data_IF_173114729840
#
_entry.id   IF_173114729840
#
_cell.length_a   1.000
_cell.length_b   1.000
_cell.length_c   1.000
_cell.angle_alpha   90.00
_cell.angle_beta   90.00
_cell.angle_gamma   90.00
#
_symmetry.space_group_name_H-M   'P 1'
#
loop_
_entity.id
_entity.type
_entity.pdbx_description
1 polymer ?
#
# COMPACT_ATOMS: atom_id res chain seq x y z
N UNK A 1 -32.01 -3.38 24.41
CA UNK A 1 -31.43 -3.00 23.16
C UNK A 1 -30.79 -1.90 22.96
N UNK A 2 -29.35 -2.34 22.86
CA UNK A 2 -28.33 -1.15 22.65
C UNK A 2 -27.11 -1.32 21.42
N UNK A 3 -28.14 -2.45 20.14
CA UNK A 3 -27.31 -2.81 19.06
C UNK A 3 -27.27 -1.47 18.13
N UNK A 4 -28.08 -0.70 17.87
CA UNK A 4 -27.97 0.09 16.95
C UNK A 4 -27.19 1.10 17.28
N UNK A 5 -26.91 1.57 18.06
CA UNK A 5 -25.51 2.75 18.31
C UNK A 5 -24.08 2.38 18.29
N UNK A 6 -24.34 1.32 18.98
CA UNK A 6 -22.75 0.49 18.86
C UNK A 6 -21.96 0.45 17.11
N UNK A 7 -23.15 0.10 16.24
CA UNK A 7 -23.11 -0.08 15.01
C UNK A 7 -22.62 1.22 13.86
N UNK A 8 -23.31 2.16 14.27
CA UNK A 8 -22.99 3.32 13.82
C UNK A 8 -22.07 4.01 14.16
N UNK A 9 -21.59 3.76 15.31
CA UNK A 9 -19.82 4.24 15.91
C UNK A 9 -18.94 3.65 15.34
N UNK A 10 -18.85 2.49 15.08
CA UNK A 10 -17.84 1.68 14.66
C UNK A 10 -17.68 1.77 12.48
N UNK A 11 -18.75 2.34 12.13
CA UNK A 11 -19.21 2.35 10.83
C UNK A 11 -18.19 3.58 10.23
N UNK A 12 -18.54 4.73 10.95
CA UNK A 12 -17.77 6.22 10.95
C UNK A 12 -16.27 5.79 11.34
N UNK A 13 -15.99 4.75 12.12
CA UNK A 13 -14.49 4.91 12.07
C UNK A 13 -13.48 4.03 10.91
N UNK A 14 -14.44 3.09 10.72
CA UNK A 14 -13.63 2.40 9.21
C UNK A 14 -13.67 3.65 8.16
N UNK A 15 -14.98 4.25 7.92
CA UNK A 15 -14.79 5.30 6.83
C UNK A 15 -13.77 6.31 7.24
N UNK A 16 -13.48 6.92 8.15
CA UNK A 16 -12.89 8.17 8.78
C UNK A 16 -11.31 6.87 8.67
N UNK A 17 -11.08 6.23 8.71
CA UNK A 17 -9.56 5.61 8.66
C UNK A 17 -9.37 5.21 7.36
N UNK A 18 -10.30 4.49 6.22
CA UNK A 18 -10.48 4.60 4.55
C UNK A 18 -10.19 6.07 3.90
N UNK A 19 -10.90 7.11 4.54
CA UNK A 19 -9.98 8.10 4.00
C UNK A 19 -8.91 8.70 4.39
N UNK A 20 -8.45 8.57 5.45
CA UNK A 20 -6.88 8.87 5.92
C UNK A 20 -6.08 8.24 4.93
N UNK A 21 -6.18 6.73 4.79
CA UNK A 21 -5.36 5.78 3.80
C UNK A 21 -5.45 6.35 3.02
N UNK A 22 -6.43 6.64 2.31
CA UNK A 22 -6.53 6.90 0.57
C UNK A 22 -5.93 8.18 0.59
N UNK A 23 -6.53 9.22 1.55
CA UNK A 23 -5.39 10.32 1.32
C UNK A 23 -4.21 10.60 1.33
N UNK A 24 -3.33 9.55 1.80
CA UNK A 24 -2.05 9.11 2.14
C UNK A 24 -1.99 8.42 0.82
N UNK A 25 -2.60 6.94 0.55
CA UNK A 25 -2.26 6.45 -1.27
C UNK A 25 -2.19 7.94 -2.08
N UNK A 26 -3.49 8.74 -2.17
CA UNK A 26 -3.19 9.78 -3.31
C UNK A 26 -1.55 10.70 -3.16
N UNK A 27 -1.49 10.86 -1.97
CA UNK A 27 -0.36 12.33 -1.88
C UNK A 27 0.95 10.81 -2.48
N UNK A 28 1.13 10.22 -2.42
CA UNK A 28 1.69 8.94 -2.43
C UNK A 28 2.20 8.93 -4.14
N UNK A 29 1.32 8.51 -4.75
CA UNK A 29 0.73 8.49 -6.17
C UNK A 29 1.34 9.88 -6.45
N UNK A 30 1.04 10.94 -6.43
CA UNK A 30 1.33 12.37 -6.89
C UNK A 30 2.79 12.83 -6.89
N UNK A 31 3.46 11.90 -6.03
CA UNK A 31 4.86 12.27 -5.80
C UNK A 31 5.60 11.45 -6.63
N UNK A 32 5.33 10.01 -6.87
CA UNK A 32 6.07 8.81 -7.86
C UNK A 32 6.06 9.42 -8.76
N UNK A 33 4.82 9.99 -9.44
CA UNK A 33 4.56 10.41 -10.64
C UNK A 33 5.49 10.97 -11.38
N UNK A 34 5.77 12.30 -10.56
CA UNK A 34 6.77 13.53 -11.13
C UNK A 34 8.38 12.85 -11.20
N UNK A 35 8.51 11.78 -9.71
CA UNK A 35 9.74 11.36 -10.37
C UNK A 35 9.74 10.21 -11.33
N UNK A 36 8.83 9.39 -11.80
CA UNK A 36 8.73 8.23 -13.01
C UNK A 36 8.62 9.28 -14.06
N UNK A 37 8.27 10.14 -14.26
CA UNK A 37 7.92 10.85 -15.32
C UNK A 37 9.65 11.40 -15.81
N UNK A 38 10.31 11.41 -14.72
CA UNK A 38 11.96 12.34 -14.65
C UNK A 38 12.48 11.05 -15.29
N UNK A 39 12.35 9.72 -14.94
CA UNK A 39 13.31 8.71 -14.66
C UNK A 39 13.11 8.03 -16.33
N UNK A 40 12.10 8.04 -16.78
CA UNK A 40 11.58 6.86 -18.02
C UNK A 40 12.02 7.38 -18.73
N UNK A 41 12.47 8.88 -19.72
CA UNK A 41 13.22 9.58 -20.65
C UNK A 41 14.57 8.62 -20.64
N UNK A 42 14.98 9.16 -19.49
CA UNK A 42 16.52 8.46 -19.06
C UNK A 42 16.71 7.47 -19.56
N UNK A 43 16.25 6.51 -19.09
CA UNK A 43 15.82 5.03 -19.21
C UNK A 43 15.99 4.78 -20.73
N UNK A 44 15.39 5.26 -21.41
CA UNK A 44 14.99 5.36 -23.05
C UNK A 44 16.31 5.81 -23.99
N UNK A 45 17.29 6.51 -23.14
CA UNK A 45 18.92 7.14 -23.55
C UNK A 45 19.44 6.49 -23.19
N UNK A 46 19.52 4.89 -22.22
CA UNK A 46 21.01 3.44 -22.58
C UNK A 46 21.75 3.77 -21.18
N UNK A 47 21.10 4.17 -19.76
CA UNK A 47 22.15 4.66 -19.16
C UNK A 47 21.39 3.56 -18.09
N UNK A 48 21.63 2.40 -18.38
CA UNK A 48 20.58 0.87 -17.48
C UNK A 48 21.28 0.33 -16.38
N UNK A 49 22.25 0.71 -16.09
CA UNK A 49 23.08 -0.20 -14.49
C UNK A 49 21.89 0.98 -13.30
N UNK A 50 22.45 1.93 -12.86
CA UNK A 50 21.72 2.82 -11.83
C UNK A 50 20.84 2.83 -12.44
N UNK A 51 20.58 3.69 -13.12
CA UNK A 51 18.95 3.87 -13.39
C UNK A 51 17.86 3.33 -12.90
N UNK A 52 18.19 1.33 -13.48
CA UNK A 52 17.77 0.45 -13.31
C UNK A 52 16.75 0.06 -11.69
N UNK A 53 17.83 0.01 -10.96
CA UNK A 53 17.44 0.24 -9.48
C UNK A 53 16.73 1.28 -9.14
N UNK A 54 17.34 2.29 -9.38
CA UNK A 54 16.36 3.30 -8.43
C UNK A 54 14.69 3.54 -9.56
N UNK A 55 14.32 3.06 -11.03
CA UNK A 55 13.32 2.95 -11.40
C UNK A 55 12.64 1.74 -10.65
N UNK A 56 12.87 0.95 -10.50
CA UNK A 56 12.40 -0.37 -10.05
C UNK A 56 11.75 0.18 -8.15
N UNK A 57 12.65 0.75 -7.61
CA UNK A 57 12.26 1.13 -6.38
C UNK A 57 11.09 2.07 -5.94
N UNK A 58 11.00 3.05 -7.36
CA UNK A 58 10.18 4.02 -7.67
C UNK A 58 8.62 3.07 -8.19
N UNK A 59 9.15 2.32 -9.04
CA UNK A 59 7.83 1.51 -9.21
C UNK A 59 7.07 0.60 -8.21
N UNK A 60 8.09 0.28 -7.30
CA UNK A 60 7.55 -0.74 -6.49
C UNK A 60 6.59 0.58 -5.56
N UNK A 61 7.38 1.39 -5.11
CA UNK A 61 6.53 2.43 -4.32
C UNK A 61 5.17 3.25 -4.86
N UNK A 62 5.23 3.04 -6.50
CA UNK A 62 3.74 3.06 -7.36
C UNK A 62 2.65 2.25 -6.71
N UNK A 63 3.50 1.08 -7.00
CA UNK A 63 2.63 -0.40 -6.51
C UNK A 63 2.20 -0.06 -4.89
N UNK A 64 2.72 0.37 -4.31
CA UNK A 64 2.38 0.54 -2.76
C UNK A 64 1.30 1.57 -2.32
N UNK A 65 1.68 2.58 -3.41
CA UNK A 65 0.80 4.20 -2.93
C UNK A 65 -0.48 3.84 -3.90
N UNK A 66 -0.81 3.16 -4.93
CA UNK A 66 -1.55 2.47 -5.11
C UNK A 66 -2.73 1.66 -4.50
N UNK A 67 -2.51 0.46 -4.49
CA UNK A 67 -2.41 -0.28 -3.69
C UNK A 67 -3.17 0.14 -2.01
N UNK A 68 -2.71 1.27 -1.66
CA UNK A 68 -2.82 2.15 -0.55
C UNK A 68 -4.05 2.79 -0.69
N UNK A 69 -4.04 3.36 -1.84
CA UNK A 69 -4.93 4.19 -1.86
C UNK A 69 -6.35 3.41 -2.37
N UNK A 70 -6.06 2.18 -2.91
CA UNK A 70 -7.49 1.10 -3.78
C UNK A 70 -8.10 0.77 -2.24
N UNK A 71 -7.17 0.30 -0.73
CA UNK A 71 -7.68 -0.25 0.13
C UNK A 71 -8.35 0.95 1.06
N UNK A 72 -8.15 2.40 1.10
CA UNK A 72 -8.51 3.20 1.45
C UNK A 72 -9.64 3.01 1.05
N UNK A 73 -9.81 3.32 -0.16
CA UNK A 73 -11.21 3.17 -1.05
C UNK A 73 -12.37 2.61 -0.32
N UNK A 74 -11.64 1.25 -0.78
CA UNK A 74 -12.48 -0.21 -0.53
C UNK A 74 -12.91 -0.21 1.07
N UNK A 75 -12.31 0.51 1.87
CA UNK A 75 -12.44 1.14 3.67
C UNK A 75 -14.12 1.57 3.61
N UNK A 76 -13.78 2.87 3.17
CA UNK A 76 -14.68 3.83 2.51
C UNK A 76 -16.25 3.01 2.14
N UNK A 77 -16.41 2.47 0.91
CA UNK A 77 -17.01 1.74 0.87
C UNK A 77 -17.61 0.69 1.54
N UNK A 78 -16.81 -0.15 1.99
CA UNK A 78 -16.99 -0.83 3.18
C UNK A 78 -17.68 -0.22 4.22
N UNK A 79 -17.93 0.66 4.90
CA UNK A 79 -17.72 1.64 6.15
C UNK A 79 -19.45 1.91 5.52
N UNK A 80 -19.57 2.87 4.35
CA UNK A 80 -20.41 3.10 3.68
C UNK A 80 -21.94 2.06 3.77
N UNK A 81 -21.47 1.20 3.28
CA UNK A 81 -22.38 -0.41 3.14
C UNK A 81 -22.41 -0.67 4.42
N UNK A 82 -21.70 -0.12 5.52
CA UNK A 82 -22.03 -1.30 6.71
C UNK A 82 -21.59 -2.60 6.01
N UNK A 83 -20.49 -3.29 5.98
CA UNK A 83 -20.10 -4.37 5.95
C UNK A 83 -19.42 -4.85 6.81
N UNK A 84 -19.51 -6.07 7.35
CA UNK A 84 -18.45 -6.55 8.47
C UNK A 84 -17.30 -7.24 7.98
N UNK A 85 -17.64 -8.00 6.92
CA UNK A 85 -16.39 -8.67 6.38
C UNK A 85 -15.97 -8.30 5.08
N UNK A 86 -15.17 -8.81 5.02
CA UNK A 86 -14.34 -8.61 3.38
C UNK A 86 -14.47 -7.22 2.94
N UNK A 87 -13.25 -6.49 3.84
CA UNK A 87 -13.20 -4.91 3.99
C UNK A 87 -12.88 -4.46 2.89
N UNK A 88 -11.46 -5.24 2.69
CA UNK A 88 -10.62 -4.76 1.05
C UNK A 88 -10.12 -5.99 0.61
N UNK A 89 -10.12 -5.80 -0.84
CA UNK A 89 -9.60 -7.39 -1.77
C UNK A 89 -8.66 -7.72 -1.41
N UNK A 90 -8.36 -9.37 -1.20
CA UNK A 90 -7.58 -9.83 -0.58
C UNK A 90 -5.97 -9.39 -1.55
N UNK A 91 -5.76 -9.65 -2.81
CA UNK A 91 -4.75 -9.10 -4.18
C UNK A 91 -4.66 -7.67 -4.01
N UNK A 92 -5.23 -6.50 -3.28
CA UNK A 92 -4.96 -5.49 -2.90
C UNK A 92 -3.64 -5.42 -1.72
N UNK A 93 -4.16 -6.35 -0.75
CA UNK A 93 -3.08 -6.41 0.41
C UNK A 93 -1.98 -7.12 0.19
N UNK A 94 -1.95 -8.36 -0.52
CA UNK A 94 -0.96 -8.95 -1.52
C UNK A 94 0.03 -8.22 -1.90
N UNK A 95 -0.76 -7.27 -2.94
CA UNK A 95 0.21 -6.14 -3.72
C UNK A 95 1.07 -4.77 -2.78
N UNK A 96 0.15 -4.33 -1.48
CA UNK A 96 0.72 -3.53 -0.69
C UNK A 96 1.73 -4.51 0.52
N UNK A 97 2.08 -5.40 0.66
CA UNK A 97 2.75 -6.06 1.11
C UNK A 97 3.79 -6.51 0.38
N UNK A 98 3.63 -7.12 -0.73
CA UNK A 98 5.34 -7.60 -1.44
C UNK A 98 5.76 -6.47 -1.87
N UNK A 99 4.86 -5.10 -2.16
CA UNK A 99 5.75 -3.96 -2.83
C UNK A 99 6.86 -3.33 -1.33
N UNK A 100 6.29 -3.34 -0.21
CA UNK A 100 6.80 -2.80 0.85
C UNK A 100 8.05 -4.30 0.81
N UNK A 101 8.01 -5.26 0.81
CA UNK A 101 9.17 -6.25 1.13
C UNK A 101 10.03 -5.85 -0.11
N UNK A 102 9.87 -5.81 -1.17
CA UNK A 102 10.34 -5.61 -2.36
C UNK A 102 11.23 -4.29 -1.84
N UNK A 103 10.68 -2.94 -1.69
CA UNK A 103 11.34 -1.68 -0.92
C UNK A 103 12.80 -1.86 0.04
N UNK A 104 11.81 -2.40 0.74
CA UNK A 104 12.76 -3.24 1.86
C UNK A 104 14.13 -3.69 2.00
N UNK A 105 14.08 -4.64 0.83
CA UNK A 105 15.14 -5.53 0.50
C UNK A 105 16.32 -4.72 -0.55
N UNK A 106 15.40 -3.17 -1.09
CA UNK A 106 16.43 -2.47 -1.86
C UNK A 106 16.60 -1.62 -1.00
N UNK A 107 16.34 -0.91 0.44
CA UNK A 107 16.71 -0.11 1.11
C UNK A 107 17.72 -0.84 2.11
N UNK A 108 17.92 -1.82 2.35
CA UNK A 108 19.05 -3.08 2.91
C UNK A 108 20.16 -2.85 2.12
N UNK A 109 19.91 -2.78 0.73
CA UNK A 109 21.01 -3.08 -0.65
C UNK A 109 21.74 -1.16 -0.17
N UNK A 110 20.87 -0.27 -0.08
CA UNK A 110 21.33 1.17 0.19
C UNK A 110 21.82 1.13 1.30
N UNK A 111 22.16 0.42 2.08
CA UNK A 111 22.42 1.12 4.06
C UNK A 111 21.40 1.32 4.78
N UNK A 112 20.22 0.97 4.68
CA UNK A 112 18.89 2.05 5.32
C UNK A 112 18.52 0.97 6.38
N UNK A 113 19.10 0.32 6.99
CA UNK A 113 18.87 -1.41 7.76
C UNK A 113 17.68 -1.11 8.45
N UNK A 114 17.31 -0.19 8.94
CA UNK A 114 16.31 0.15 10.18
C UNK A 114 14.97 0.29 9.67
N UNK A 115 14.85 0.88 8.72
CA UNK A 115 13.94 0.98 7.99
C UNK A 115 13.85 -0.28 6.67
N UNK A 116 15.00 -0.85 6.03
CA UNK A 116 14.49 -1.70 5.33
C UNK A 116 13.89 -3.17 6.62
N UNK A 117 14.29 -3.47 7.88
CA UNK A 117 14.10 -4.21 8.45
C UNK A 117 11.92 -3.86 8.56
N UNK A 118 11.71 -2.75 9.10
CA UNK A 118 10.37 -2.43 9.52
C UNK A 118 9.84 -2.78 7.90
N UNK A 119 10.39 -2.17 6.79
CA UNK A 119 9.51 -2.26 6.13
C UNK A 119 9.36 -3.94 5.40
N UNK A 120 10.50 -4.69 5.54
CA UNK A 120 10.09 -6.20 5.51
C UNK A 120 9.11 -6.54 6.55
N UNK A 121 9.32 -6.50 7.79
CA UNK A 121 8.70 -6.82 8.48
C UNK A 121 7.07 -6.29 8.22
N UNK A 122 6.51 -5.06 7.87
CA UNK A 122 5.12 -4.97 7.88
C UNK A 122 4.78 -5.36 6.34
N UNK A 123 5.37 -5.55 5.62
CA UNK A 123 5.10 -5.85 4.67
C UNK A 123 4.57 -7.45 4.43
N UNK A 124 5.68 -8.20 5.33
CA UNK A 124 5.30 -9.96 5.87
C UNK A 124 4.78 -9.84 6.18
N UNK A 125 3.84 -9.17 7.52
CA UNK A 125 2.92 -9.11 8.50
C UNK A 125 1.34 -9.19 7.23
N UNK A 126 1.34 -7.92 6.27
CA UNK A 126 0.51 -7.83 6.03
C UNK A 126 0.12 -8.86 4.72
N UNK A 127 0.95 -9.19 4.21
CA UNK A 127 1.06 -10.64 3.67
C UNK A 127 0.44 -12.06 4.37
N UNK A 128 1.13 -12.04 5.62
CA UNK A 128 0.43 -13.36 5.95
C UNK A 128 -1.17 -12.89 6.74
N UNK A 129 -1.47 -11.73 6.46
CA UNK A 129 -2.47 -11.77 7.51
C UNK A 129 -3.79 -12.02 6.51
N UNK A 130 -3.32 -11.40 4.59
CA UNK A 130 -4.02 -11.82 3.61
C UNK A 130 -4.11 -13.42 3.53
N UNK A 131 -2.91 -14.02 3.87
CA UNK A 131 -2.78 -15.44 3.16
C UNK A 131 -3.60 -16.93 4.05
N UNK A 132 -3.82 -16.07 5.43
CA UNK A 132 -4.79 -16.53 6.37
C UNK A 132 -6.52 -15.92 6.04
N UNK A 133 -6.72 -14.72 5.85
CA UNK A 133 -7.96 -14.83 4.88
C UNK A 133 -8.52 -15.13 3.55
N UNK A 134 -7.80 -15.70 2.90
CA UNK A 134 -7.82 -16.60 1.62
C UNK A 134 -7.78 -18.05 1.93
N UNK A 135 -7.61 -18.67 2.36
CA UNK A 135 -7.23 -20.30 2.71
C UNK A 135 -8.68 -20.93 3.98
N UNK A 136 -8.97 -19.85 4.82
CA UNK A 136 -9.72 -20.45 5.60
C UNK A 136 -11.49 -20.01 5.14
#
# INVERSE_FOLDING_TARGET
MPTATLNRTSNSKITILGAIIAIIGAAGILRISTMLAFLLPQMAEGEFSFLSHQALFQIMWAVFAISLFITGISLIVSGAKNKKHDLVPGLTLYFLGASLMINGSLLFMYGHTLYAVVAILIGAIVTFLEWNTEVL
#
